data_IF_001886904278
#
_entry.id   IF_001886904278
#
_cell.length_a   1.000
_cell.length_b   1.000
_cell.length_c   1.000
_cell.angle_alpha   90.00
_cell.angle_beta   90.00
_cell.angle_gamma   90.00
#
_symmetry.space_group_name_H-M   'P 1'
#
loop_
_entity.id
_entity.type
_entity.pdbx_description
1 polymer ?
#
# COMPACT_ATOMS: atom_id res chain seq x y z
N UNK A 1 -16.12 -16.70 1.83
CA UNK A 1 -14.73 -16.86 1.51
C UNK A 1 -14.17 -18.15 1.14
N UNK A 2 -13.89 -18.10 -0.53
CA UNK A 2 -13.58 -19.45 -0.88
C UNK A 2 -12.78 -19.36 -1.27
N UNK A 3 -11.77 -21.02 -0.98
CA UNK A 3 -10.44 -20.86 -1.76
C UNK A 3 -10.33 -22.07 -2.85
N UNK A 4 -9.52 -21.27 -3.54
CA UNK A 4 -9.26 -21.57 -5.45
C UNK A 4 -8.07 -21.84 -4.98
N UNK A 5 -7.50 -22.81 -5.83
CA UNK A 5 -6.05 -23.18 -6.41
C UNK A 5 -5.47 -22.39 -7.26
N UNK A 6 -4.47 -22.05 -6.91
CA UNK A 6 -3.53 -21.23 -7.61
C UNK A 6 -3.44 -21.81 -9.23
N UNK A 7 -3.06 -23.20 -8.96
CA UNK A 7 -3.39 -24.33 -10.70
C UNK A 7 -4.18 -24.01 -11.24
N UNK A 8 -5.58 -24.36 -10.71
CA UNK A 8 -7.11 -24.48 -11.31
C UNK A 8 -7.23 -23.26 -11.80
N UNK A 9 -7.05 -21.75 -10.83
CA UNK A 9 -7.11 -20.21 -11.60
C UNK A 9 -6.13 -19.83 -12.22
N UNK A 10 -4.86 -20.19 -12.50
CA UNK A 10 -3.75 -20.51 -13.98
C UNK A 10 -4.47 -20.79 -15.30
N UNK A 11 -5.21 -22.08 -14.73
CA UNK A 11 -5.64 -22.99 -15.87
C UNK A 11 -7.02 -22.41 -16.49
N UNK A 12 -7.84 -22.49 -15.91
CA UNK A 12 -9.22 -21.77 -16.11
C UNK A 12 -9.75 -20.16 -16.51
N UNK A 13 -8.48 -19.26 -15.31
CA UNK A 13 -9.25 -17.87 -15.82
C UNK A 13 -9.94 -17.67 -14.89
N UNK A 14 -10.62 -16.65 -15.47
CA UNK A 14 -11.84 -15.93 -14.89
C UNK A 14 -13.18 -17.12 -14.79
N UNK A 15 -13.26 -18.20 -15.25
CA UNK A 15 -13.88 -19.43 -15.58
C UNK A 15 -14.02 -20.25 -13.96
N UNK A 16 -12.78 -20.00 -13.75
CA UNK A 16 -12.37 -20.78 -11.84
C UNK A 16 -13.37 -19.73 -11.05
N UNK A 17 -13.92 -18.62 -11.20
CA UNK A 17 -14.63 -17.61 -10.07
C UNK A 17 -16.25 -17.87 -10.70
N UNK A 18 -16.95 -18.88 -11.66
CA UNK A 18 -17.77 -18.39 -11.59
C UNK A 18 -18.77 -18.39 -10.76
N UNK A 19 -18.81 -19.57 -9.88
CA UNK A 19 -19.33 -20.04 -8.38
C UNK A 19 -19.49 -19.23 -7.45
N UNK A 20 -18.09 -18.28 -7.78
CA UNK A 20 -18.15 -17.81 -6.52
C UNK A 20 -19.28 -16.12 -6.67
N UNK A 21 -20.24 -16.21 -5.05
CA UNK A 21 -20.91 -15.23 -5.20
C UNK A 21 -19.95 -14.13 -5.16
N UNK A 22 -20.52 -13.01 -5.81
CA UNK A 22 -20.49 -11.79 -5.87
C UNK A 22 -20.50 -10.99 -4.27
N UNK A 23 -19.44 -10.11 -4.64
CA UNK A 23 -18.99 -9.57 -3.28
C UNK A 23 -18.08 -10.53 -2.60
N UNK A 24 -17.83 -11.93 -2.52
CA UNK A 24 -17.19 -12.96 -1.29
C UNK A 24 -15.45 -12.73 -2.15
N UNK A 25 -14.85 -12.75 -0.64
CA UNK A 25 -13.27 -12.36 -1.10
C UNK A 25 -13.12 -13.94 -1.26
N UNK A 26 -12.13 -14.07 -2.04
CA UNK A 26 -11.19 -15.47 -2.54
C UNK A 26 -10.03 -15.67 -2.18
N UNK A 27 -9.48 -16.79 -1.48
CA UNK A 27 -8.00 -16.62 -1.03
C UNK A 27 -7.64 -18.04 -2.12
N UNK A 28 -6.83 -17.45 -3.29
CA UNK A 28 -5.77 -18.25 -4.11
C UNK A 28 -4.71 -18.76 -3.06
N UNK A 29 -4.15 -19.79 -3.50
CA UNK A 29 -3.24 -20.79 -2.53
C UNK A 29 -2.59 -22.09 -3.46
N UNK A 30 -1.67 -22.27 -3.45
CA UNK A 30 -1.05 -23.11 -4.25
C UNK A 30 -0.10 -24.55 -2.24
N UNK A 31 -0.52 -25.03 -2.95
CA UNK A 31 0.28 -26.20 -2.12
C UNK A 31 1.68 -25.71 -0.79
N UNK A 32 2.79 -25.33 -1.72
CA UNK A 32 3.63 -24.34 -1.08
C UNK A 32 4.43 -22.95 -1.76
N UNK A 33 3.72 -22.35 -1.34
CA UNK A 33 3.75 -20.88 -2.19
C UNK A 33 3.13 -19.88 -1.29
N UNK A 34 3.12 -18.26 -1.83
CA UNK A 34 2.38 -17.36 -1.37
C UNK A 34 0.81 -17.47 -1.28
N UNK A 35 -0.01 -17.41 -0.73
CA UNK A 35 -1.39 -16.73 -0.70
C UNK A 35 -1.62 -15.55 -1.25
N UNK A 36 -2.63 -15.27 -2.14
CA UNK A 36 -3.67 -13.89 -2.58
C UNK A 36 -5.08 -13.87 -2.36
N UNK A 37 -5.41 -12.49 -1.56
CA UNK A 37 -6.54 -12.02 -1.61
C UNK A 37 -6.93 -11.76 -3.08
N UNK A 38 -8.27 -12.49 -3.45
CA UNK A 38 -8.64 -11.92 -4.78
C UNK A 38 -10.08 -11.39 -3.94
N UNK A 39 -9.94 -9.64 -3.63
CA UNK A 39 -11.29 -9.31 -3.44
C UNK A 39 -12.09 -8.51 -4.16
N UNK A 40 -13.02 -8.72 -4.37
CA UNK A 40 -13.96 -8.68 -5.38
C UNK A 40 -14.30 -7.21 -5.23
N UNK A 41 -14.45 -6.08 -6.45
CA UNK A 41 -14.10 -4.98 -5.99
C UNK A 41 -15.60 -4.66 -6.63
N UNK A 42 -16.97 -3.82 -5.77
CA UNK A 42 -18.14 -3.50 -6.30
C UNK A 42 -18.37 -2.03 -6.12
N UNK A 43 -18.25 -0.98 -7.46
CA UNK A 43 -18.72 -0.07 -8.04
C UNK A 43 -17.53 0.72 -8.54
N UNK A 44 -17.39 2.14 -7.76
CA UNK A 44 -16.06 2.50 -8.77
C UNK A 44 -14.60 2.44 -8.01
N UNK A 45 -13.95 0.76 -8.50
CA UNK A 45 -12.88 0.85 -8.45
C UNK A 45 -12.01 2.05 -8.27
N UNK A 46 -11.79 2.74 -8.60
CA UNK A 46 -10.85 4.15 -9.09
C UNK A 46 -10.58 5.15 -7.74
N UNK A 47 -12.45 4.84 -7.19
CA UNK A 47 -12.82 5.70 -5.98
C UNK A 47 -11.96 5.17 -4.76
N UNK A 48 -12.74 4.10 -4.69
CA UNK A 48 -12.58 3.69 -3.74
C UNK A 48 -10.65 3.14 -3.54
N UNK A 49 -10.28 2.98 -4.46
CA UNK A 49 -8.48 3.19 -4.25
C UNK A 49 -8.31 4.09 -3.75
N UNK A 50 -8.33 5.81 -4.33
CA UNK A 50 -8.18 6.69 -4.21
C UNK A 50 -8.56 6.73 -2.56
N UNK A 51 -9.62 6.52 -2.10
CA UNK A 51 -9.91 7.02 -0.58
C UNK A 51 -9.50 6.17 0.25
N UNK A 52 -9.26 5.13 -0.10
CA UNK A 52 -7.77 4.27 0.76
C UNK A 52 -6.61 4.75 0.62
N UNK A 53 -5.73 5.10 -0.34
CA UNK A 53 -4.62 5.34 -1.07
C UNK A 53 -4.73 7.26 0.05
N UNK A 54 -5.34 7.58 0.15
CA UNK A 54 -5.51 8.93 0.71
C UNK A 54 -5.27 8.57 2.42
N UNK A 55 -6.44 7.77 2.69
CA UNK A 55 -6.43 7.32 4.52
C UNK A 55 -4.93 6.80 4.69
N UNK A 56 -4.26 5.72 3.79
CA UNK A 56 -3.12 5.06 4.48
C UNK A 56 -2.34 6.71 4.54
N UNK A 57 -1.87 7.75 3.14
CA UNK A 57 -0.85 8.58 3.47
C UNK A 57 -1.47 9.66 4.88
N UNK A 58 -2.78 9.32 5.06
CA UNK A 58 -2.77 10.14 6.34
C UNK A 58 -2.48 9.34 7.79
N UNK A 59 -2.35 7.69 7.71
CA UNK A 59 -2.26 7.64 8.78
C UNK A 59 -0.53 7.67 9.21
N UNK A 60 0.18 7.34 7.45
CA UNK A 60 1.96 8.04 7.39
C UNK A 60 1.90 9.18 7.73
N UNK A 61 1.49 10.13 7.61
CA UNK A 61 1.54 11.82 8.11
C UNK A 61 1.36 11.80 9.85
N UNK A 62 0.35 10.99 10.12
CA UNK A 62 0.23 11.03 11.57
C UNK A 62 1.06 10.14 12.54
N UNK A 63 1.58 9.22 11.74
CA UNK A 63 2.82 8.49 12.47
C UNK A 63 4.13 9.13 12.51
N UNK A 64 4.18 9.68 11.25
CA UNK A 64 5.47 10.50 11.08
C UNK A 64 5.67 11.84 12.11
N UNK A 65 4.48 12.49 12.08
CA UNK A 65 3.98 13.92 12.84
C UNK A 65 4.58 12.90 14.81
N UNK A 66 3.81 12.22 15.07
CA UNK A 66 4.34 11.27 16.32
C UNK A 66 5.98 11.09 16.87
N UNK A 67 6.17 10.49 15.71
CA UNK A 67 7.79 9.86 15.73
C UNK A 67 8.82 11.64 15.86
N UNK A 68 7.83 12.96 15.02
CA UNK A 68 8.81 13.77 15.08
C UNK A 68 8.62 14.99 16.65
N UNK A 69 7.28 14.55 17.22
CA UNK A 69 7.48 14.65 18.35
C UNK A 69 7.82 14.32 19.63
N UNK A 70 8.26 12.58 19.39
CA UNK A 70 8.56 12.09 20.10
C UNK A 70 10.35 12.47 20.48
N UNK A 71 10.89 12.81 18.87
CA UNK A 71 12.04 12.91 18.59
C UNK A 71 12.59 14.83 18.70
N UNK A 72 11.61 15.41 19.24
CA UNK A 72 11.87 16.70 19.85
C UNK A 72 12.02 17.63 18.71
N UNK A 73 11.74 17.30 17.38
CA UNK A 73 11.61 18.11 16.50
C UNK A 73 10.60 19.61 16.27
N UNK A 74 9.63 19.40 17.45
CA UNK A 74 8.74 20.12 17.34
C UNK A 74 9.39 21.38 17.97
N UNK A 75 10.74 20.89 18.54
CA UNK A 75 11.22 22.44 18.63
C UNK A 75 12.06 23.30 17.91
N UNK A 76 12.11 22.85 17.09
CA UNK A 76 12.84 23.35 16.19
C UNK A 76 12.97 24.73 15.58
N UNK A 77 13.79 25.62 15.49
CA UNK A 77 13.43 26.76 14.80
C UNK A 77 13.39 26.39 13.44
N UNK A 78 12.23 27.34 12.90
CA UNK A 78 12.46 27.42 11.23
C UNK A 78 14.23 27.94 10.57
N UNK A 79 15.22 28.07 11.46
CA UNK A 79 16.00 28.43 10.71
C UNK A 79 17.03 27.02 10.72
N UNK A 80 16.99 26.63 11.88
CA UNK A 80 17.18 25.11 12.11
C UNK A 80 16.87 23.98 10.99
N UNK A 81 15.66 23.93 10.63
CA UNK A 81 14.83 23.49 9.90
C UNK A 81 15.30 23.89 8.16
N UNK A 82 15.63 25.07 7.87
CA UNK A 82 15.92 25.81 6.25
C UNK A 82 17.40 24.63 6.28
N UNK A 83 18.23 25.51 7.43
CA UNK A 83 19.54 24.73 7.57
C UNK A 83 20.00 23.31 6.83
N UNK A 84 18.91 22.57 7.82
CA UNK A 84 18.96 21.26 7.34
C UNK A 84 18.15 20.33 5.69
N UNK A 85 17.22 21.49 5.53
CA UNK A 85 16.66 21.14 3.93
C UNK A 85 17.63 21.54 2.57
N UNK A 86 18.49 23.14 3.47
CA UNK A 86 19.53 23.53 2.01
C UNK A 86 20.69 22.29 1.95
N UNK A 87 21.30 21.55 3.16
CA UNK A 87 22.16 21.04 3.68
C UNK A 87 21.69 19.38 2.79
N UNK A 88 20.40 18.74 3.01
CA UNK A 88 19.73 17.92 2.31
C UNK A 88 19.97 18.18 0.74
N UNK A 89 19.46 19.33 0.33
CA UNK A 89 19.76 19.78 -1.33
C UNK A 89 21.01 19.92 -1.95
N UNK A 90 21.53 20.53 -1.07
CA UNK A 90 23.10 20.21 -1.35
C UNK A 90 23.94 19.00 -1.58
N UNK A 91 22.91 17.87 -1.44
CA UNK A 91 23.78 16.05 -1.20
C UNK A 91 23.44 16.26 -2.53
N UNK A 92 24.13 15.77 -3.88
CA UNK A 92 23.52 15.20 -4.59
C UNK A 92 23.00 14.07 -4.31
N UNK A 93 21.75 14.04 -4.74
CA UNK A 93 20.85 12.57 -4.60
C UNK A 93 21.72 11.69 -5.24
N UNK A 94 21.84 10.57 -4.81
CA UNK A 94 22.27 9.23 -5.00
C UNK A 94 21.37 8.78 -6.16
N UNK A 95 21.56 9.12 -7.55
CA UNK A 95 20.72 8.74 -8.52
C UNK A 95 20.77 7.09 -8.71
N UNK A 96 19.65 6.86 -7.92
CA UNK A 96 19.60 5.14 -8.57
C UNK A 96 19.54 4.80 -9.70
N UNK A 97 21.00 4.30 -10.17
CA UNK A 97 21.53 4.08 -11.35
C UNK A 97 20.70 3.14 -11.58
N UNK A 98 19.66 3.07 -13.20
CA UNK A 98 18.81 2.45 -13.20
C UNK A 98 19.71 1.93 -14.77
#
# INVERSE_FOLDING_TARGET
>A
MRQISLREFRTRGAKALEDVPKGESILLAGQKGPAYFLVPVVGDVTLEDREIRRAMAKASLRESWRLAEEAGLGRMSDEEIQREVDQARRTPGRRKAG
#
